data_IF_924687032016
#
_entry.id   IF_924687032016
#
_cell.length_a   1.000
_cell.length_b   1.000
_cell.length_c   1.000
_cell.angle_alpha   90.00
_cell.angle_beta   90.00
_cell.angle_gamma   90.00
#
_symmetry.space_group_name_H-M   'P 1'
#
loop_
_entity.id
_entity.type
_entity.pdbx_description
1 polymer ?
#
# COMPACT_ATOMS: atom_id res chain seq x y z
N UNK A 1 -27.04 10.35 11.97
CA UNK A 1 -26.18 10.97 10.48
C UNK A 1 -25.76 10.59 10.03
N UNK A 2 -25.59 11.14 8.25
CA UNK A 2 -24.42 10.58 7.49
C UNK A 2 -23.06 10.89 7.89
N UNK A 3 -22.80 9.48 7.44
CA UNK A 3 -21.15 9.35 7.50
C UNK A 3 -20.51 10.16 6.26
N UNK A 4 -19.30 10.57 7.25
CA UNK A 4 -18.07 11.56 6.17
C UNK A 4 -17.41 10.46 5.30
N UNK A 5 -16.69 11.39 4.24
CA UNK A 5 -16.37 10.71 3.13
C UNK A 5 -15.19 10.10 3.82
N UNK A 6 -14.72 10.03 4.76
CA UNK A 6 -13.76 9.44 5.26
C UNK A 6 -13.89 8.16 6.48
N UNK A 7 -14.91 8.11 6.80
CA UNK A 7 -15.79 7.46 7.79
C UNK A 7 -16.06 6.25 6.60
N UNK A 8 -16.63 6.41 5.42
CA UNK A 8 -17.01 5.77 4.42
C UNK A 8 -15.49 4.87 3.80
N UNK A 9 -15.01 5.89 3.17
CA UNK A 9 -13.65 5.40 2.90
C UNK A 9 -12.83 3.88 3.71
N UNK A 10 -12.60 4.31 5.02
CA UNK A 10 -12.45 3.22 6.17
C UNK A 10 -13.14 1.95 6.28
N UNK A 11 -14.67 2.22 6.12
CA UNK A 11 -15.42 0.78 6.10
C UNK A 11 -15.23 0.44 4.82
N UNK A 12 -14.87 0.47 4.23
CA UNK A 12 -15.22 0.18 2.46
C UNK A 12 -13.26 -0.43 2.57
N UNK A 13 -12.62 0.06 3.18
CA UNK A 13 -11.01 -0.32 3.39
C UNK A 13 -11.04 -1.25 4.16
N UNK A 14 -11.80 -1.48 5.44
CA UNK A 14 -11.97 -2.81 6.48
C UNK A 14 -12.68 -3.60 5.53
N UNK A 15 -14.02 -3.65 5.25
CA UNK A 15 -14.66 -4.22 4.44
C UNK A 15 -13.76 -5.96 2.81
N UNK A 16 -13.20 -4.84 2.74
CA UNK A 16 -12.04 -5.24 1.85
C UNK A 16 -10.86 -6.48 1.72
N UNK A 17 -10.43 -5.60 3.50
CA UNK A 17 -9.24 -6.60 4.07
C UNK A 17 -9.93 -7.89 4.65
N UNK A 18 -11.09 -7.73 5.04
CA UNK A 18 -12.04 -8.81 5.53
C UNK A 18 -12.31 -9.79 4.63
N UNK A 19 -12.42 -9.35 3.58
CA UNK A 19 -12.86 -10.66 2.61
C UNK A 19 -11.38 -10.99 1.39
N UNK A 20 -10.65 -9.90 0.89
CA UNK A 20 -9.66 -10.22 0.61
C UNK A 20 -8.26 -10.84 0.78
N UNK A 21 -8.05 -10.02 2.24
CA UNK A 21 -7.03 -9.87 3.00
C UNK A 21 -6.32 -8.21 2.63
N UNK A 22 -5.54 -8.09 2.94
CA UNK A 22 -4.27 -6.69 2.69
C UNK A 22 -3.90 -6.49 1.21
N UNK A 23 -3.22 -7.78 0.66
CA UNK A 23 -2.69 -7.60 -0.41
C UNK A 23 -3.75 -7.78 -1.49
N UNK A 24 -5.39 -8.72 -1.55
CA UNK A 24 -6.39 -8.67 -2.25
C UNK A 24 -6.81 -6.95 -1.74
N UNK A 25 -7.26 -6.52 -1.57
CA UNK A 25 -7.90 -5.07 -0.87
C UNK A 25 -7.01 -4.22 -2.03
N UNK A 26 -5.44 -4.15 -1.62
CA UNK A 26 -5.30 -2.83 -2.23
C UNK A 26 -4.57 -3.33 -3.70
N UNK A 27 -4.38 -4.42 -4.23
CA UNK A 27 -4.66 -4.77 -5.72
C UNK A 27 -5.68 -4.28 -6.39
N UNK A 28 -7.12 -4.81 -5.73
CA UNK A 28 -8.39 -4.38 -6.11
C UNK A 28 -8.86 -2.70 -6.37
N UNK A 29 -8.17 -1.65 -4.72
CA UNK A 29 -8.01 -0.37 -4.96
C UNK A 29 -7.39 0.04 -6.77
N UNK A 30 -6.13 -0.26 -6.40
CA UNK A 30 -5.24 -0.37 -7.58
C UNK A 30 -5.74 -0.69 -8.92
N UNK A 31 -6.57 -1.51 -8.98
CA UNK A 31 -7.36 -1.94 -10.73
C UNK A 31 -8.24 -0.64 -10.90
N UNK A 32 -8.82 -0.17 -9.32
CA UNK A 32 -9.91 0.59 -9.85
C UNK A 32 -9.22 2.01 -9.80
N UNK A 33 -8.04 2.36 -9.74
CA UNK A 33 -7.26 3.21 -10.47
C UNK A 33 -6.68 3.35 -11.69
N UNK A 34 -6.66 3.97 -12.87
CA UNK A 34 -5.85 3.78 -14.23
C UNK A 34 -4.60 4.03 -13.58
N UNK A 35 -4.08 2.89 -13.58
CA UNK A 35 -2.40 2.75 -13.38
C UNK A 35 -1.89 3.69 -14.34
N UNK A 36 -0.54 4.19 -14.18
CA UNK A 36 0.05 5.26 -14.80
C UNK A 36 1.50 4.47 -14.35
N UNK A 37 2.05 4.26 -15.61
CA UNK A 37 3.70 4.81 -15.66
C UNK A 37 3.62 2.58 -15.43
N UNK A 38 5.37 2.42 -15.83
CA UNK A 38 5.56 0.80 -15.57
C UNK A 38 6.24 0.73 -14.13
N UNK A 39 5.74 0.17 -13.84
CA UNK A 39 6.40 0.12 -12.07
C UNK A 39 8.04 -1.17 -12.47
N UNK A 40 7.54 -2.21 -13.35
CA UNK A 40 8.71 -2.91 -13.72
C UNK A 40 10.20 -2.21 -13.81
N UNK A 41 10.16 -1.21 -14.42
CA UNK A 41 11.59 0.12 -14.60
C UNK A 41 11.19 0.74 -13.71
N UNK A 42 10.03 1.52 -13.08
CA UNK A 42 10.46 2.38 -12.06
C UNK A 42 10.52 1.65 -10.55
N UNK A 43 10.35 0.69 -10.58
CA UNK A 43 11.15 -0.22 -9.31
C UNK A 43 12.61 -0.04 -8.67
N UNK A 44 13.51 -0.28 -10.22
CA UNK A 44 14.57 -0.28 -10.16
C UNK A 44 15.50 1.13 -9.97
N UNK A 45 14.86 2.29 -10.16
CA UNK A 45 14.96 3.42 -9.96
C UNK A 45 14.80 3.67 -8.05
N UNK A 46 13.46 2.97 -7.60
CA UNK A 46 13.08 3.39 -5.99
C UNK A 46 14.03 2.69 -5.58
N UNK A 47 14.69 1.28 -5.77
CA UNK A 47 15.18 0.61 -4.91
C UNK A 47 16.79 0.62 -5.55
N UNK A 48 16.83 0.70 -6.48
CA UNK A 48 18.27 0.64 -7.02
C UNK A 48 18.98 -0.36 -6.62
N UNK A 49 20.48 -0.16 -6.25
CA UNK A 49 20.94 -0.92 -5.62
C UNK A 49 20.91 -1.25 -3.84
N UNK A 50 19.71 -1.34 -3.09
CA UNK A 50 19.31 -1.44 -2.03
C UNK A 50 19.46 -2.79 -2.08
N UNK A 51 19.59 -3.88 -1.17
CA UNK A 51 19.84 -5.22 -0.43
C UNK A 51 17.94 -5.31 -0.14
N UNK A 52 17.88 -6.36 0.12
CA UNK A 52 16.69 -6.72 0.78
C UNK A 52 17.11 -6.34 2.65
N UNK A 53 18.19 -6.49 2.72
CA UNK A 53 18.67 -6.08 4.17
C UNK A 53 18.72 -4.85 4.64
N UNK A 54 19.08 -3.86 3.73
CA UNK A 54 18.58 -2.54 3.64
C UNK A 54 17.04 -2.16 3.91
N UNK A 55 16.27 -2.88 3.10
CA UNK A 55 15.61 -2.55 3.42
C UNK A 55 14.33 -2.78 4.89
N UNK A 56 14.60 -3.85 4.92
CA UNK A 56 14.15 -4.33 6.08
C UNK A 56 14.94 -3.77 7.37
N UNK A 57 15.93 -3.47 7.38
CA UNK A 57 16.61 -2.34 8.36
C UNK A 57 15.89 -1.39 8.53
N UNK A 58 15.63 -0.52 7.32
CA UNK A 58 14.74 0.57 7.39
C UNK A 58 13.38 0.72 7.71
N UNK A 59 12.77 -0.19 7.55
CA UNK A 59 11.09 -0.66 7.87
C UNK A 59 11.38 -1.06 9.58
N UNK A 60 12.13 -1.11 10.12
CA UNK A 60 12.60 -1.49 11.77
C UNK A 60 12.98 -0.53 12.72
N UNK A 61 13.51 0.75 11.54
CA UNK A 61 13.87 1.94 12.25
C UNK A 61 13.03 2.89 12.25
N UNK A 62 11.91 2.42 11.34
CA UNK A 62 10.43 3.71 11.19
C UNK A 62 9.64 3.15 12.42
N UNK A 63 9.62 1.79 12.61
CA UNK A 63 8.59 1.41 13.63
C UNK A 63 9.46 1.79 14.97
N UNK A 64 10.72 2.22 14.45
CA UNK A 64 11.00 2.49 16.75
C UNK A 64 10.64 3.52 16.78
N UNK A 65 10.50 4.26 15.97
CA UNK A 65 10.33 6.23 16.33
C UNK A 65 9.00 6.62 15.83
N UNK A 66 7.73 5.92 15.84
CA UNK A 66 6.72 5.60 16.17
C UNK A 66 6.27 4.59 17.52
#
# INVERSE_FOLDING_TARGET
MLKTLKEIKEEGWDALIERLGVAGATMFVLESEEGYGDYTTERKKIFAEKSLDDIVREIKALKREY
#
